data_IF_689178819830
#
_entry.id   IF_689178819830
#
_cell.length_a   1.000
_cell.length_b   1.000
_cell.length_c   1.000
_cell.angle_alpha   90.00
_cell.angle_beta   90.00
_cell.angle_gamma   90.00
#
_symmetry.space_group_name_H-M   'P 1'
#
loop_
_entity.id
_entity.type
_entity.pdbx_description
1 polymer ?
#
# COMPACT_ATOMS: atom_id res chain seq x y z
N UNK A 1 -11.55 2.04 12.81
CA UNK A 1 -10.68 1.68 11.47
C UNK A 1 -9.18 1.50 11.95
N UNK A 2 -8.51 0.60 12.10
CA UNK A 2 -7.17 0.45 12.19
C UNK A 2 -6.32 -0.36 11.22
N UNK A 3 -4.92 -0.02 10.28
CA UNK A 3 -4.44 -0.64 9.97
C UNK A 3 -3.88 -2.05 10.87
N UNK A 4 -3.62 -2.99 11.00
CA UNK A 4 -2.84 -4.18 11.73
C UNK A 4 -1.63 -4.29 11.40
N UNK A 5 -1.67 -4.96 10.19
CA UNK A 5 -0.06 -5.42 9.47
C UNK A 5 -0.55 -5.68 7.71
N UNK A 6 0.15 -5.46 7.03
CA UNK A 6 0.80 -5.62 5.80
C UNK A 6 1.33 -6.89 5.60
N UNK A 7 1.18 -7.56 4.61
CA UNK A 7 2.22 -8.71 4.14
C UNK A 7 2.31 -8.16 2.52
N UNK A 8 3.35 -8.47 2.40
CA UNK A 8 4.23 -8.24 1.21
C UNK A 8 4.89 -9.25 0.40
N UNK A 9 4.30 -9.54 -1.04
CA UNK A 9 5.06 -11.15 -1.97
C UNK A 9 5.90 -9.78 -2.68
N UNK A 10 7.21 -9.95 -2.83
CA UNK A 10 7.95 -10.21 -3.92
C UNK A 10 7.37 -8.46 -4.59
N UNK A 11 7.63 -8.07 -3.83
CA UNK A 11 7.17 -6.17 -3.73
C UNK A 11 8.64 -5.43 -3.45
N UNK A 12 8.36 -4.66 -4.62
CA UNK A 12 9.78 -4.01 -4.84
C UNK A 12 11.24 -4.40 -4.20
N UNK A 13 11.94 -3.66 -3.03
CA UNK A 13 12.93 -4.42 -2.14
C UNK A 13 12.75 -5.53 -1.01
N UNK A 14 11.39 -5.96 -1.48
CA UNK A 14 11.02 -7.12 -0.26
C UNK A 14 10.76 -8.42 -1.31
N UNK A 15 11.72 -9.37 -1.37
CA UNK A 15 11.66 -10.26 -2.15
C UNK A 15 10.98 -11.34 -1.19
N UNK A 16 10.19 -12.38 -1.61
CA UNK A 16 9.41 -13.16 -1.06
C UNK A 16 8.65 -13.04 -0.14
N UNK A 17 7.98 -13.69 1.01
CA UNK A 17 6.96 -13.25 1.76
C UNK A 17 7.30 -12.51 3.21
N UNK A 18 6.65 -11.23 3.19
CA UNK A 18 7.09 -10.44 4.25
C UNK A 18 5.57 -10.08 5.25
N UNK A 19 6.03 -9.87 6.26
CA UNK A 19 5.23 -9.24 7.12
C UNK A 19 5.38 -7.96 7.79
N UNK A 20 5.04 -6.76 7.22
CA UNK A 20 5.04 -5.50 7.86
C UNK A 20 4.01 -5.16 9.02
N UNK A 21 4.61 -5.00 10.41
CA UNK A 21 3.53 -4.63 11.35
C UNK A 21 4.02 -5.53 12.82
N UNK A 22 3.23 -5.59 13.70
CA UNK A 22 1.88 -4.51 13.94
C UNK A 22 1.95 -3.11 13.87
N UNK A 23 0.95 -2.38 13.53
CA UNK A 23 0.73 -1.40 13.65
C UNK A 23 -0.64 -0.70 14.95
N UNK A 24 0.18 0.07 15.62
CA UNK A 24 -0.11 1.05 16.21
C UNK A 24 -0.75 2.32 15.91
N UNK A 25 -1.26 3.00 17.03
CA UNK A 25 -2.41 4.42 16.60
C UNK A 25 -0.85 5.06 16.18
N UNK A 26 -0.26 5.01 16.86
CA UNK A 26 1.11 5.87 16.04
C UNK A 26 2.20 5.14 15.97
N UNK A 27 2.77 4.82 14.50
CA UNK A 27 3.68 4.16 13.84
C UNK A 27 4.74 4.90 13.84
N UNK A 28 6.20 4.86 13.62
CA UNK A 28 7.16 5.41 13.29
C UNK A 28 8.01 4.48 12.40
N UNK A 29 7.77 4.53 10.97
CA UNK A 29 8.86 3.76 10.12
C UNK A 29 10.95 4.56 10.08
N UNK A 30 11.56 4.07 10.69
CA UNK A 30 12.96 3.91 10.76
C UNK A 30 13.66 3.45 10.53
N UNK A 31 15.29 3.53 10.08
CA UNK A 31 16.18 2.47 9.89
C UNK A 31 17.18 3.82 8.70
N UNK A 32 18.20 2.74 8.26
CA UNK A 32 19.37 4.19 7.41
C UNK A 32 18.71 4.05 5.62
N UNK A 33 19.46 5.02 4.85
CA UNK A 33 19.04 5.64 3.90
C UNK A 33 19.53 4.17 2.76
N UNK A 34 18.30 4.24 2.11
CA UNK A 34 17.78 2.73 0.89
C UNK A 34 17.71 1.48 1.50
N UNK A 35 17.51 1.32 2.56
CA UNK A 35 16.90 0.07 3.30
C UNK A 35 15.24 -0.32 3.28
N UNK A 36 14.62 0.29 1.98
CA UNK A 36 13.15 0.18 1.83
C UNK A 36 11.76 1.00 2.83
N UNK A 37 12.34 1.47 3.57
CA UNK A 37 11.49 2.53 4.27
C UNK A 37 9.96 3.40 3.36
N UNK A 38 10.26 3.63 1.80
CA UNK A 38 9.64 4.14 1.51
C UNK A 38 9.19 3.50 0.51
N UNK A 39 9.68 2.34 0.52
CA UNK A 39 8.48 0.78 -0.28
C UNK A 39 7.69 0.77 0.73
N UNK A 40 7.73 0.39 1.84
CA UNK A 40 6.82 0.44 3.09
C UNK A 40 5.54 1.69 2.58
N UNK A 41 5.42 2.45 2.26
CA UNK A 41 5.01 3.60 2.39
C UNK A 41 4.52 3.58 0.66
N UNK A 42 4.85 3.00 -0.07
CA UNK A 42 4.52 2.40 -1.69
C UNK A 42 3.75 1.54 -1.20
N UNK A 43 4.22 0.38 -0.62
CA UNK A 43 2.79 -0.50 -0.45
C UNK A 43 1.46 -0.35 0.00
N UNK A 44 1.43 0.64 0.87
CA UNK A 44 0.65 1.16 1.30
C UNK A 44 -0.53 1.89 0.33
N UNK A 45 0.42 2.73 -0.31
CA UNK A 45 -0.32 3.25 -1.35
C UNK A 45 -0.84 2.34 -2.76
N UNK A 46 -0.27 1.30 -3.25
CA UNK A 46 -0.42 0.19 -3.99
C UNK A 46 -1.71 -0.39 -3.47
N UNK A 47 -2.16 -0.98 -2.32
CA UNK A 47 -3.37 -1.46 -2.21
C UNK A 47 -4.35 -0.61 -2.12
N UNK A 48 -4.13 0.44 -1.25
CA UNK A 48 -5.59 1.48 -1.21
C UNK A 48 -5.89 1.98 -2.69
N UNK A 49 -4.62 1.86 -3.58
CA UNK A 49 -5.41 2.44 -5.00
C UNK A 49 -4.94 3.71 -5.40
N UNK A 50 -3.79 4.22 -4.19
CA UNK A 50 -3.48 6.02 -4.21
C UNK A 50 -2.60 6.22 -5.54
N UNK A 51 -2.91 6.47 -6.71
CA UNK A 51 -2.14 7.10 -7.79
C UNK A 51 -1.21 7.77 -7.48
N UNK A 52 0.17 7.01 -7.07
CA UNK A 52 1.73 8.04 -6.88
C UNK A 52 2.41 8.05 -8.11
N UNK A 53 2.28 9.15 -9.08
CA UNK A 53 3.36 9.08 -10.11
C UNK A 53 5.22 8.25 -10.05
N UNK A 54 5.04 8.04 -8.90
CA UNK A 54 6.41 7.15 -8.79
C UNK A 54 6.60 6.00 -9.14
N UNK A 55 6.00 5.16 -9.33
CA UNK A 55 5.53 3.45 -9.57
C UNK A 55 5.23 2.47 -9.82
N UNK A 56 4.70 2.66 -11.29
CA UNK A 56 3.68 1.89 -12.22
C UNK A 56 4.54 0.19 -12.18
N UNK A 57 5.26 0.19 -11.42
CA UNK A 57 5.84 -1.42 -11.88
C UNK A 57 6.95 -1.55 -10.26
N UNK A 58 6.19 -2.37 -8.98
CA UNK A 58 6.93 -2.64 -8.56
C UNK A 58 7.98 -4.02 -8.60
N UNK A 59 7.68 -5.20 -9.48
CA UNK A 59 8.48 -6.11 -9.85
C UNK A 59 9.98 -6.13 -10.29
N UNK A 60 9.88 -4.92 -11.32
CA UNK A 60 10.92 -4.32 -12.13
C UNK A 60 12.02 -3.57 -10.66
N UNK A 61 11.30 -3.10 -9.46
CA UNK A 61 12.58 -3.12 -8.70
C UNK A 61 12.71 -3.87 -8.04
N UNK A 62 12.84 -5.35 -7.87
CA UNK A 62 13.52 -6.17 -7.08
C UNK A 62 14.47 -6.53 -7.76
N UNK A 63 15.94 -6.45 -7.26
CA UNK A 63 17.17 -6.41 -8.07
C UNK A 63 17.97 -7.66 -7.83
N UNK A 64 17.50 -8.82 -7.59
CA UNK A 64 17.86 -10.00 -7.20
C UNK A 64 17.19 -11.05 -7.70
N UNK A 65 17.77 -12.12 -8.34
CA UNK A 65 17.68 -13.26 -8.66
C UNK A 65 16.37 -13.21 -10.18
N UNK A 66 15.76 -14.57 -10.12
CA UNK A 66 14.41 -14.48 -11.34
C UNK A 66 13.58 -13.55 -11.16
N UNK A 67 12.80 -12.73 -12.27
CA UNK A 67 11.86 -11.76 -11.79
C UNK A 67 10.69 -12.30 -12.08
N UNK A 68 10.02 -12.07 -10.20
CA UNK A 68 8.58 -13.37 -10.13
C UNK A 68 7.81 -12.75 -11.10
N UNK A 69 7.02 -14.06 -11.33
CA UNK A 69 5.47 -13.69 -12.49
C UNK A 69 4.87 -12.50 -11.94
N UNK A 70 4.47 -12.12 -10.26
CA UNK A 70 3.47 -11.69 -9.88
C UNK A 70 4.03 -10.97 -8.71
N UNK A 71 3.33 -9.74 -8.23
CA UNK A 71 3.80 -9.34 -6.56
C UNK A 71 2.26 -8.70 -5.95
N UNK A 72 2.17 -9.02 -4.75
CA UNK A 72 1.08 -8.78 -4.36
C UNK A 72 1.44 -7.78 -2.81
N UNK A 73 0.46 -7.14 -2.48
CA UNK A 73 0.49 -6.50 -0.92
C UNK A 73 -0.82 -6.53 -0.82
N UNK A 74 -1.16 -7.02 0.65
CA UNK A 74 -2.61 -7.28 1.09
C UNK A 74 -2.66 -6.58 2.81
N UNK A 75 -3.10 -6.00 3.12
CA UNK A 75 -3.48 -4.92 4.19
C UNK A 75 -4.74 -5.52 5.11
N UNK A 76 -4.21 -5.73 6.72
CA UNK A 76 -5.30 -6.42 7.56
C UNK A 76 -5.70 -5.26 8.06
N UNK A 77 -7.01 -5.02 7.97
CA UNK A 77 -7.41 -3.70 8.85
C UNK A 77 -8.67 -4.11 10.15
N UNK A 78 -8.31 -3.66 11.57
CA UNK A 78 -9.93 -3.98 12.18
C UNK A 78 -10.62 -2.81 11.96
N UNK A 79 -11.35 -3.53 11.80
CA UNK A 79 -13.17 -2.39 11.49
C UNK A 79 -13.63 -1.68 12.70
N UNK A 80 -13.87 -2.77 13.90
CA UNK A 80 -13.89 -1.66 15.56
C UNK A 80 -12.78 -1.86 16.35
N UNK A 81 -13.30 -0.96 17.00
CA UNK A 81 -11.95 -0.26 18.35
C UNK A 81 -11.66 -1.80 19.39
N UNK A 82 -12.38 -2.22 19.31
CA UNK A 82 -12.14 -3.41 20.26
C UNK A 82 -11.17 -4.31 19.50
N UNK A 83 -10.62 -4.06 18.20
CA UNK A 83 -9.92 -5.10 16.89
C UNK A 83 -10.31 -6.43 16.94
N UNK A 84 -11.47 -7.14 17.00
CA UNK A 84 -11.85 -8.09 17.18
C UNK A 84 -12.33 -8.39 15.36
N UNK A 85 -12.61 -7.75 15.26
CA UNK A 85 -12.86 -7.63 13.38
C UNK A 85 -11.68 -7.45 12.65
N UNK A 86 -11.29 -8.06 11.63
CA UNK A 86 -10.51 -8.06 10.52
C UNK A 86 -11.26 -8.29 9.49
N UNK A 87 -10.80 -7.29 8.23
CA UNK A 87 -10.97 -7.71 6.56
C UNK A 87 -9.53 -7.31 5.96
N UNK A 88 -9.45 -7.65 5.05
CA UNK A 88 -8.02 -7.80 4.33
C UNK A 88 -8.69 -6.67 3.04
N UNK A 89 -7.55 -6.74 2.04
CA UNK A 89 -7.54 -6.01 1.19
C UNK A 89 -5.94 -6.48 0.60
N UNK A 90 -6.43 -7.08 -0.84
CA UNK A 90 -5.17 -7.35 -1.46
C UNK A 90 -5.25 -7.32 -2.67
N UNK A 91 -4.43 -6.33 -3.38
CA UNK A 91 -4.22 -5.95 -4.74
C UNK A 91 -3.03 -7.26 -5.25
N UNK A 92 -2.96 -7.65 -5.99
CA UNK A 92 -1.80 -8.18 -7.07
C UNK A 92 -1.44 -7.77 -8.56
N UNK A 93 -0.42 -7.72 -8.92
CA UNK A 93 -0.26 -7.32 -9.99
C UNK A 93 0.62 -8.29 -10.75
N UNK A 94 0.38 -8.77 -11.60
CA UNK A 94 0.81 -9.48 -12.36
C UNK A 94 2.06 -9.16 -13.70
N UNK A 95 3.22 -10.23 -14.02
CA UNK A 95 4.27 -9.93 -14.72
C UNK A 95 3.77 -8.79 -16.26
N UNK A 96 2.69 -8.99 -16.51
CA UNK A 96 1.70 -8.66 -18.07
C UNK A 96 0.87 -7.48 -17.53
N UNK A 97 1.85 -6.78 -15.94
CA UNK A 97 0.72 -5.20 -15.41
C UNK A 97 -0.45 -5.38 -15.48
N UNK A 98 -1.23 -6.96 -15.76
CA UNK A 98 -2.68 -6.70 -14.65
C UNK A 98 -2.78 -6.86 -13.54
N UNK A 99 -3.77 -6.07 -13.24
CA UNK A 99 -4.51 -6.10 -11.57
C UNK A 99 -5.11 -6.97 -11.54
N UNK A 100 -5.26 -7.59 -10.08
CA UNK A 100 -6.30 -8.33 -9.56
C UNK A 100 -6.45 -8.13 -8.33
N UNK A 101 -7.31 -7.73 -7.61
CA UNK A 101 -8.22 -7.22 -6.77
C UNK A 101 -8.92 -8.54 -5.70
N UNK A 102 -8.68 -8.56 -4.55
CA UNK A 102 -9.55 -9.18 -3.45
C UNK A 102 -9.98 -8.43 -2.14
N UNK A 103 -11.18 -9.03 -1.84
CA UNK A 103 -11.18 -8.51 -0.67
C UNK A 103 -12.06 -9.57 0.25
N UNK A 104 -11.53 -10.01 2.00
CA UNK A 104 -11.43 -10.84 2.61
C UNK A 104 -10.98 -12.31 1.98
N UNK A 105 -10.01 -12.41 0.64
CA UNK A 105 -9.88 -13.61 0.06
C UNK A 105 -10.62 -13.72 -1.05
N UNK A 106 -11.94 -13.02 -1.03
CA UNK A 106 -12.42 -13.19 -2.55
C UNK A 106 -12.10 -12.28 -4.03
N UNK A 107 -12.03 -12.83 -4.99
CA UNK A 107 -11.69 -12.26 -5.81
C UNK A 107 -13.07 -11.03 -6.80
N UNK A 108 -12.69 -10.27 -6.28
CA UNK A 108 -13.43 -9.00 -7.13
C UNK A 108 -13.05 -7.81 -8.33
N UNK A 109 -13.86 -7.44 -8.68
CA UNK A 109 -13.32 -6.32 -9.73
C UNK A 109 -12.75 -5.01 -8.97
N UNK A 110 -12.66 -4.24 -9.79
CA UNK A 110 -11.82 -2.79 -9.68
C UNK A 110 -12.60 -2.03 -9.00
N UNK A 111 -13.88 -1.69 -9.92
CA UNK A 111 -14.86 -1.04 -9.18
C UNK A 111 -15.49 -1.17 -7.89
N UNK A 112 -16.08 -2.93 -7.64
CA UNK A 112 -16.17 -3.16 -6.39
C UNK A 112 -14.98 -2.51 -5.55
N UNK A 113 -13.68 -3.06 -5.55
CA UNK A 113 -12.82 -2.67 -5.01
C UNK A 113 -12.40 -1.01 -4.24
N UNK A 114 -12.49 -0.58 -5.59
CA UNK A 114 -12.74 0.74 -4.76
C UNK A 114 -14.08 1.27 -3.91
N UNK A 115 -15.18 0.80 -4.43
CA UNK A 115 -15.90 0.66 -3.49
C UNK A 115 -15.78 0.58 -2.04
N UNK A 116 -15.51 -0.42 -1.77
CA UNK A 116 -14.91 -1.21 -0.74
C UNK A 116 -14.36 -0.14 -0.37
N UNK A 117 -13.23 0.56 -0.71
CA UNK A 117 -12.10 1.29 0.15
C UNK A 117 -12.85 2.52 0.62
N UNK A 118 -13.90 3.11 -0.12
CA UNK A 118 -14.69 4.08 0.00
C UNK A 118 -15.25 4.03 0.87
N UNK A 119 -15.89 3.22 1.42
CA UNK A 119 -16.91 2.48 2.60
C UNK A 119 -15.87 2.61 3.72
N UNK A 120 -14.63 2.36 3.40
CA UNK A 120 -14.10 2.73 4.77
C UNK A 120 -13.25 3.93 4.84
N UNK A 121 -13.83 4.87 3.91
CA UNK A 121 -12.81 6.63 3.98
C UNK A 121 -11.57 6.00 3.25
N UNK A 122 -10.90 5.47 3.10
CA UNK A 122 -9.68 5.27 2.43
C UNK A 122 -9.29 5.28 1.16
N UNK A 123 -8.87 6.73 0.83
CA UNK A 123 -8.63 7.18 -0.50
C UNK A 123 -7.05 8.03 -0.77
N UNK A 124 -6.92 8.98 -1.41
CA UNK A 124 -5.36 9.44 -1.85
C UNK A 124 -5.33 10.68 -0.70
N UNK A 125 -6.74 11.23 -0.32
CA UNK A 125 -6.56 12.43 0.31
C UNK A 125 -6.16 12.33 2.06
N UNK A 126 -6.27 10.53 2.30
CA UNK A 126 -5.49 10.86 3.87
C UNK A 126 -4.39 10.33 3.75
N UNK A 127 -3.31 10.28 2.35
CA UNK A 127 -1.94 10.32 2.17
C UNK A 127 -1.12 11.77 1.76
N UNK A 128 -0.13 12.06 2.66
CA UNK A 128 0.19 13.01 2.37
C UNK A 128 2.29 12.60 2.29
N UNK A 129 2.48 12.64 0.63
CA UNK A 129 3.50 12.09 0.38
C UNK A 129 4.88 13.32 0.47
N UNK A 130 6.51 12.69 0.13
CA UNK A 130 7.09 13.72 0.53
C UNK A 130 7.24 14.51 -1.11
N UNK A 131 7.31 15.80 -0.64
CA UNK A 131 7.27 17.04 -1.64
C UNK A 131 5.81 17.56 -1.92
N UNK A 132 4.68 17.01 -1.20
CA UNK A 132 3.51 17.58 -1.24
C UNK A 132 3.27 18.66 -0.53
N UNK A 133 3.86 18.51 0.88
CA UNK A 133 4.29 19.96 1.19
C UNK A 133 4.98 20.87 0.53
N UNK A 134 5.60 21.31 0.02
CA UNK A 134 6.19 21.96 -0.42
C UNK A 134 5.27 22.73 -1.82
N UNK A 135 4.83 21.98 -2.29
CA UNK A 135 3.70 21.73 -2.93
C UNK A 135 2.24 22.57 -2.66
N UNK A 136 1.96 22.32 -1.07
CA UNK A 136 1.03 22.68 -0.17
C UNK A 136 1.21 24.43 -0.32
N UNK A 137 2.82 24.77 0.22
CA UNK A 137 3.08 25.85 0.54
C UNK A 137 3.11 26.69 -0.12
N UNK A 138 3.75 26.21 -1.35
CA UNK A 138 3.45 26.99 -2.79
C UNK A 138 2.37 27.69 -3.41
N UNK A 139 1.10 26.99 -2.96
CA UNK A 139 -0.22 27.09 -2.86
C UNK A 139 -0.52 28.24 -2.44
N UNK A 140 -0.37 28.50 -1.26
CA UNK A 140 -0.47 29.42 0.09
C UNK A 140 0.12 30.40 -0.09
N UNK A 141 1.30 31.00 -1.23
CA UNK A 141 1.26 31.96 -1.27
C UNK A 141 0.85 33.55 -0.96
N UNK A 142 0.93 33.94 0.04
CA UNK A 142 0.28 35.03 0.61
C UNK A 142 0.50 36.07 0.19
N UNK A 143 -0.63 36.72 -0.95
CA UNK A 143 -0.29 37.86 -2.00
C UNK A 143 -1.14 38.66 -0.59
#
# INVERSE_FOLDING_TARGET
MQIHYLELTDFKSFRGKHQVGPFENLTAIIGPNGCGKSNIIDSLCFVFNVENARNHNPISSLKDGQRPQQCSVEAFLYTDEQKNTIVSFRRLQTRKRQFIYYYNNNEITEEEYIDQLATFKIGPEVFMLQGESDKLIKKIQWK
#
